data_IF_398986642933
#
_entry.id   IF_398986642933
#
_cell.length_a   1.000
_cell.length_b   1.000
_cell.length_c   1.000
_cell.angle_alpha   90.00
_cell.angle_beta   90.00
_cell.angle_gamma   90.00
#
_symmetry.space_group_name_H-M   'P 1'
#
loop_
_entity.id
_entity.type
_entity.pdbx_description
1 polymer ?
#
# COMPACT_ATOMS: atom_id res chain seq x y z
N UNK A 1 9.00 -4.35 -8.28
CA UNK A 1 8.87 -4.04 -7.28
C UNK A 1 7.69 -4.77 -6.35
N UNK A 2 7.98 -4.74 -5.01
CA UNK A 2 6.94 -5.33 -4.52
C UNK A 2 6.01 -4.50 -3.40
N UNK A 3 4.78 -4.89 -3.50
CA UNK A 3 3.85 -3.69 -2.89
C UNK A 3 3.02 -4.69 -2.32
N UNK A 4 2.58 -3.95 -1.34
CA UNK A 4 1.77 -4.91 0.04
C UNK A 4 0.70 -4.11 0.45
N UNK A 5 -0.48 -4.32 0.66
CA UNK A 5 -1.62 -3.49 1.32
C UNK A 5 -1.69 -3.89 2.58
N UNK A 6 -1.17 -3.38 3.47
CA UNK A 6 -2.08 -4.06 4.84
C UNK A 6 -3.24 -3.69 5.68
N UNK A 7 -4.17 -4.27 5.57
CA UNK A 7 -5.34 -3.79 6.33
C UNK A 7 -5.85 -5.62 6.08
N UNK A 8 -7.74 -5.04 7.49
CA UNK A 8 -8.22 -6.62 7.40
C UNK A 8 -9.24 -6.51 7.03
N UNK A 9 -9.45 -5.78 5.39
CA UNK A 9 -10.75 -5.51 4.85
C UNK A 9 -11.48 -4.69 4.93
N UNK A 10 -10.95 -3.35 5.66
CA UNK A 10 -11.70 -2.63 5.72
C UNK A 10 -12.24 -1.46 4.37
N UNK A 11 -13.21 -0.51 4.25
CA UNK A 11 -13.92 0.43 3.41
C UNK A 11 -11.98 1.06 2.88
N UNK A 12 -11.07 1.57 3.69
CA UNK A 12 -10.40 2.13 3.59
C UNK A 12 -9.07 1.55 3.10
N UNK A 13 -8.94 0.22 3.39
CA UNK A 13 -7.99 -0.76 3.07
C UNK A 13 -8.41 -1.44 1.64
N UNK A 14 -9.75 -1.27 0.89
CA UNK A 14 -10.04 -1.86 -0.20
C UNK A 14 -9.92 -0.75 -1.30
N UNK A 15 -10.37 0.78 -1.03
CA UNK A 15 -10.30 1.85 -1.70
C UNK A 15 -8.44 2.35 -2.05
N UNK A 16 -7.58 1.49 -0.71
CA UNK A 16 -6.35 1.75 -0.82
C UNK A 16 -5.63 1.04 -1.96
N UNK A 17 -6.50 -0.55 -2.28
CA UNK A 17 -5.31 -1.44 -3.45
C UNK A 17 -6.39 -0.73 -4.21
N UNK A 18 -7.32 -1.08 -4.07
CA UNK A 18 -8.35 -0.32 -6.12
C UNK A 18 -7.24 0.73 -6.41
N UNK A 19 -6.88 1.35 -6.05
CA UNK A 19 -6.02 2.86 -5.70
C UNK A 19 -4.76 2.60 -6.32
N UNK A 20 -3.88 1.94 -5.69
CA UNK A 20 -2.85 1.25 -6.39
C UNK A 20 -2.85 0.23 -7.38
N UNK A 21 -4.03 -0.21 -7.82
CA UNK A 21 -3.53 -0.78 -8.86
C UNK A 21 -3.76 -0.01 -10.21
N UNK A 22 -4.44 1.30 -9.57
CA UNK A 22 -5.24 1.99 -10.99
C UNK A 22 -3.61 3.03 -10.98
N UNK A 23 -3.23 3.37 -10.21
CA UNK A 23 -1.84 4.14 -10.39
C UNK A 23 -0.62 2.95 -10.68
N UNK A 24 -0.45 2.12 -10.53
CA UNK A 24 0.60 0.89 -11.27
C UNK A 24 0.26 0.65 -12.39
N UNK A 25 -1.41 0.30 -13.25
CA UNK A 25 -1.59 0.17 -14.20
C UNK A 25 -1.28 1.46 -15.62
N UNK A 26 -1.68 2.47 -14.89
CA UNK A 26 -1.98 3.35 -15.67
C UNK A 26 -0.51 4.39 -15.93
N UNK A 27 0.56 3.90 -15.05
CA UNK A 27 2.03 4.42 -15.31
C UNK A 27 2.91 3.60 -15.53
N UNK A 28 2.51 2.16 -16.07
CA UNK A 28 2.92 1.28 -16.78
C UNK A 28 4.06 0.43 -15.66
N UNK A 29 3.98 0.67 -14.39
CA UNK A 29 5.04 0.23 -13.57
C UNK A 29 4.88 -1.43 -12.70
N UNK A 30 5.93 -2.22 -13.08
CA UNK A 30 5.85 -3.68 -13.34
C UNK A 30 6.19 -3.25 -11.76
N UNK A 31 5.25 -4.43 -11.32
CA UNK A 31 5.11 -4.09 -9.70
C UNK A 31 3.94 -5.44 -9.30
N UNK A 32 4.22 -6.15 -8.50
CA UNK A 32 3.73 -7.18 -7.43
C UNK A 32 2.82 -6.72 -6.23
N UNK A 33 1.81 -6.79 -7.11
CA UNK A 33 0.84 -6.53 -5.58
C UNK A 33 -0.15 -7.44 -4.60
N UNK A 34 0.60 -7.38 -3.09
CA UNK A 34 -0.31 -8.41 -2.38
C UNK A 34 -1.28 -7.73 -1.24
N UNK A 35 -1.70 -8.58 -0.62
CA UNK A 35 -2.59 -8.05 0.49
C UNK A 35 -1.94 -8.56 1.53
N UNK A 36 -2.23 -8.19 3.12
CA UNK A 36 -1.97 -8.62 4.25
C UNK A 36 -2.97 -8.40 5.11
N UNK A 37 -3.81 -9.35 5.37
CA UNK A 37 -5.14 -9.13 5.91
C UNK A 37 -4.49 -9.70 7.49
N UNK A 38 -3.34 -10.16 8.03
CA UNK A 38 -2.81 -11.09 9.08
C UNK A 38 -2.72 -9.94 10.28
N UNK A 39 -3.51 -9.68 11.34
CA UNK A 39 -3.07 -8.50 12.16
C UNK A 39 -2.10 -8.82 12.65
N UNK A 40 -1.68 -9.62 12.98
CA UNK A 40 -0.29 -10.02 13.97
C UNK A 40 1.01 -9.90 12.78
N UNK A 41 1.10 -10.38 11.07
CA UNK A 41 1.97 -9.76 10.54
C UNK A 41 1.91 -8.26 10.32
N UNK A 42 0.68 -7.70 10.46
CA UNK A 42 0.38 -6.32 10.07
C UNK A 42 1.28 -5.82 10.65
N UNK A 43 1.18 -5.95 12.41
CA UNK A 43 1.80 -5.69 13.62
C UNK A 43 3.00 -5.57 13.21
N UNK A 44 3.74 -6.45 12.69
CA UNK A 44 5.17 -6.58 12.59
C UNK A 44 6.41 -5.67 12.06
N UNK A 45 5.36 -5.10 11.25
CA UNK A 45 5.41 -3.80 10.55
C UNK A 45 5.70 -2.58 11.38
N UNK A 46 4.83 -2.95 12.35
CA UNK A 46 5.47 -1.31 13.30
C UNK A 46 4.10 -0.46 13.20
N UNK A 47 3.31 -0.74 12.34
CA UNK A 47 2.21 0.01 12.64
C UNK A 47 0.81 -0.29 12.99
N UNK A 48 0.26 0.95 13.56
CA UNK A 48 -0.77 0.52 14.67
C UNK A 48 -2.03 1.14 14.30
N UNK A 49 -2.43 1.51 12.93
CA UNK A 49 -3.69 2.09 11.98
C UNK A 49 -3.56 1.59 10.98
N UNK A 50 -4.38 0.76 10.36
CA UNK A 50 -5.10 0.11 8.66
C UNK A 50 -5.33 1.31 8.47
N UNK A 51 -5.55 1.40 6.87
CA UNK A 51 -4.33 1.05 5.91
C UNK A 51 -3.19 1.35 5.64
N UNK A 52 -2.31 0.63 5.40
CA UNK A 52 -1.10 0.60 5.60
C UNK A 52 -0.24 0.17 3.93
N UNK A 53 0.72 1.49 3.56
CA UNK A 53 1.36 0.97 1.84
C UNK A 53 2.62 0.38 2.49
N UNK A 54 2.90 -0.59 1.51
CA UNK A 54 4.31 -0.82 1.51
C UNK A 54 4.83 -1.20 0.46
N UNK A 55 6.16 -0.50 0.49
CA UNK A 55 6.62 -0.74 -0.78
C UNK A 55 8.38 -1.42 -0.44
N UNK A 56 8.69 -2.12 -1.29
CA UNK A 56 9.89 -3.44 -0.94
C UNK A 56 10.43 -3.65 0.40
N UNK A 57 9.66 -3.82 1.52
CA UNK A 57 9.37 -4.22 2.53
C UNK A 57 9.53 -3.15 3.60
N UNK A 58 9.63 -1.35 3.08
CA UNK A 58 9.32 -0.27 3.85
C UNK A 58 8.09 0.37 3.62
N UNK A 59 7.63 0.28 5.08
CA UNK A 59 6.37 1.68 5.24
C UNK A 59 6.43 2.44 4.72
N UNK A 60 5.83 2.82 3.97
CA UNK A 60 5.79 4.11 3.37
C UNK A 60 4.23 5.42 3.75
N UNK A 61 3.18 4.80 4.11
CA UNK A 61 2.35 5.34 4.74
C UNK A 61 1.66 4.48 4.97
N UNK A 62 0.74 4.78 6.62
CA UNK A 62 -0.24 4.22 7.46
C UNK A 62 -1.27 5.21 8.10
N UNK A 63 -2.30 4.49 8.26
CA UNK A 63 -3.37 5.44 8.78
C UNK A 63 -4.06 6.23 8.51
N UNK A 64 -4.34 6.17 6.56
CA UNK A 64 -4.99 7.26 6.51
C UNK A 64 -4.74 6.45 4.42
N UNK A 65 -6.25 7.05 4.02
CA UNK A 65 -5.76 6.77 2.27
C UNK A 65 -5.39 7.80 1.52
N UNK A 66 -4.39 7.78 0.62
CA UNK A 66 -3.62 8.87 -0.13
C UNK A 66 -4.84 9.28 -0.86
N UNK A 67 -4.07 10.20 -2.12
CA UNK A 67 -4.47 10.23 -3.11
C UNK A 67 -3.64 9.20 -4.18
N UNK A 68 -3.93 9.83 -5.40
CA UNK A 68 -3.72 8.87 -6.58
C UNK A 68 -1.90 9.44 -6.52
N UNK A 69 -1.98 10.72 -6.57
CA UNK A 69 -1.39 11.05 -7.02
C UNK A 69 0.21 11.35 -6.03
N UNK A 70 -0.34 10.73 -4.93
CA UNK A 70 0.56 10.97 -3.47
C UNK A 70 1.06 9.28 -3.93
N UNK A 71 0.06 8.54 -4.03
CA UNK A 71 0.80 6.65 -4.33
C UNK A 71 1.82 7.11 -5.42
N UNK A 72 1.44 7.91 -6.88
CA UNK A 72 2.20 8.08 -7.80
C UNK A 72 3.61 8.15 -7.23
N UNK A 73 3.33 9.30 -6.78
CA UNK A 73 5.13 9.90 -5.99
C UNK A 73 5.75 8.99 -5.56
N UNK A 74 4.73 8.63 -4.19
CA UNK A 74 5.76 7.23 -2.94
C UNK A 74 6.03 6.22 -4.09
N UNK A 75 5.41 5.52 -5.11
CA UNK A 75 5.76 4.59 -5.89
C UNK A 75 7.17 5.34 -6.96
N UNK A 76 7.37 6.21 -7.20
CA UNK A 76 8.22 6.90 -8.10
C UNK A 76 9.84 7.00 -7.22
N UNK A 77 9.76 7.04 -6.12
CA UNK A 77 10.83 7.28 -5.48
C UNK A 77 11.62 6.25 -5.31
N UNK A 78 13.02 6.94 -5.34
CA UNK A 78 14.06 5.86 -5.50
C UNK A 78 14.04 5.04 -3.86
N UNK A 79 14.53 3.99 -3.94
CA UNK A 79 14.64 3.48 -2.51
C UNK A 79 16.26 3.10 -2.25
#
# INVERSE_FOLDING_TARGET
MDIKILGTGCQKCKALEKLTREVVEKEGIDANITKEEDIMKIMEYGIMKTPGLVIDEKVVMSGRLPSSKEINDLLNQKQ
#
